data_IF_797895488265
#
_entry.id   IF_797895488265
#
_cell.length_a   1.000
_cell.length_b   1.000
_cell.length_c   1.000
_cell.angle_alpha   90.00
_cell.angle_beta   90.00
_cell.angle_gamma   90.00
#
_symmetry.space_group_name_H-M   'P 1'
#
loop_
_entity.id
_entity.type
_entity.pdbx_description
1 polymer ?
#
# COMPACT_ATOMS: atom_id res chain seq x y z
N UNK A 1 -13.15 -6.49 -3.72
CA UNK A 1 -12.79 -6.13 -2.31
C UNK A 1 -11.64 -6.68 -1.94
N UNK A 2 -11.92 -7.83 -0.81
CA UNK A 2 -11.23 -8.49 -0.18
C UNK A 2 -10.09 -9.35 -0.39
N UNK A 3 -10.66 -9.95 -2.25
CA UNK A 3 -9.71 -10.47 -2.74
C UNK A 3 -8.75 -9.83 -3.13
N UNK A 4 -8.87 -8.09 -3.78
CA UNK A 4 -7.71 -7.63 -3.94
C UNK A 4 -6.75 -7.07 -2.97
N UNK A 5 -7.19 -6.41 -1.95
CA UNK A 5 -6.47 -6.90 -0.67
C UNK A 5 -5.61 -7.91 -0.79
N UNK A 6 -5.82 -8.97 -0.54
CA UNK A 6 -5.41 -10.42 -0.08
C UNK A 6 -3.94 -10.08 -1.14
N UNK A 7 -4.15 -10.02 -2.50
CA UNK A 7 -2.96 -10.26 -3.52
C UNK A 7 -2.11 -9.29 -3.24
N UNK A 8 -2.57 -7.73 -3.01
CA UNK A 8 -1.94 -6.77 -2.73
C UNK A 8 -0.85 -6.95 -1.63
N UNK A 9 -1.18 -7.83 -0.76
CA UNK A 9 -0.93 -8.07 0.58
C UNK A 9 0.58 -9.61 0.34
N UNK A 10 -0.01 -10.20 -0.59
CA UNK A 10 1.10 -11.37 -1.15
C UNK A 10 1.82 -10.74 -2.03
N UNK A 11 1.56 -9.75 -2.76
CA UNK A 11 2.28 -9.00 -3.68
C UNK A 11 3.63 -8.55 -2.70
N UNK A 12 3.06 -7.53 -2.11
CA UNK A 12 4.60 -7.02 -1.10
C UNK A 12 4.44 -8.13 -0.06
N UNK A 13 4.39 -9.30 0.25
CA UNK A 13 5.20 -10.45 0.87
C UNK A 13 6.24 -11.13 0.41
N UNK A 14 6.31 -11.21 -0.79
CA UNK A 14 7.01 -11.98 -1.84
C UNK A 14 8.23 -10.97 -2.31
N UNK A 15 7.69 -9.31 -2.23
CA UNK A 15 8.82 -8.13 -2.43
C UNK A 15 9.28 -7.35 -1.94
N UNK A 16 10.30 -7.72 -0.81
CA UNK A 16 10.57 -7.12 -0.06
C UNK A 16 11.07 -5.51 -0.03
N UNK A 17 11.58 -5.39 -1.15
CA UNK A 17 12.11 -3.78 -1.24
C UNK A 17 10.91 -3.12 -1.84
N UNK A 18 9.67 -3.53 -2.34
CA UNK A 18 8.89 -3.07 -2.11
C UNK A 18 7.63 -2.51 -1.15
N UNK A 19 7.81 -3.36 0.02
CA UNK A 19 7.93 -3.63 1.14
C UNK A 19 8.29 -2.13 1.78
N UNK A 20 9.50 -2.75 1.59
CA UNK A 20 10.06 -1.53 2.53
C UNK A 20 9.90 0.32 1.90
N UNK A 21 9.91 0.40 1.02
CA UNK A 21 9.59 1.50 -0.05
C UNK A 21 7.85 2.26 0.46
N UNK A 22 7.55 0.82 0.19
CA UNK A 22 5.87 1.81 0.85
C UNK A 22 5.24 1.47 2.77
N UNK A 23 6.48 1.24 3.43
CA UNK A 23 6.81 1.47 4.59
C UNK A 23 7.61 2.42 5.42
N UNK A 24 8.53 3.36 4.09
CA UNK A 24 9.10 4.65 4.20
C UNK A 24 8.64 5.41 3.73
N UNK A 25 7.42 5.16 2.51
CA UNK A 25 6.17 6.20 2.27
C UNK A 25 5.05 6.48 3.54
N UNK A 26 4.80 5.38 4.33
CA UNK A 26 3.92 5.38 5.26
C UNK A 26 4.84 6.23 6.62
N UNK A 27 5.89 6.05 6.81
CA UNK A 27 6.54 6.85 8.23
C UNK A 27 6.69 7.91 7.59
N UNK A 28 7.21 8.56 6.14
CA UNK A 28 7.37 10.00 5.70
C UNK A 28 5.96 10.92 6.19
N UNK A 29 5.21 10.22 5.43
CA UNK A 29 3.92 10.54 5.75
C UNK A 29 3.18 11.16 7.30
N UNK A 30 3.32 9.84 7.63
CA UNK A 30 2.60 9.85 9.68
C UNK A 30 3.80 9.61 10.70
N UNK A 31 4.85 9.70 9.96
CA UNK A 31 5.94 9.67 11.54
C UNK A 31 6.46 8.00 11.62
N UNK A 32 6.59 7.97 13.54
CA UNK A 32 6.72 6.74 13.71
C UNK A 32 5.41 6.58 14.97
N UNK A 33 4.14 7.39 14.67
CA UNK A 33 3.07 6.75 15.54
C UNK A 33 2.29 6.14 15.22
N UNK A 34 2.05 4.90 16.15
CA UNK A 34 1.50 3.65 15.79
C UNK A 34 0.19 3.75 15.32
N UNK A 35 -0.91 4.99 15.86
CA UNK A 35 -2.15 5.60 15.09
C UNK A 35 -2.42 7.06 14.92
N UNK A 36 -1.93 6.98 13.34
CA UNK A 36 -1.97 8.49 13.01
C UNK A 36 -3.46 8.94 13.06
N UNK A 37 -3.72 10.20 12.95
CA UNK A 37 -5.05 10.37 12.54
C UNK A 37 -4.67 10.41 11.37
N UNK A 38 -5.41 9.62 10.51
CA UNK A 38 -5.34 9.26 8.95
C UNK A 38 -6.56 10.18 8.05
N UNK A 39 -6.26 12.01 7.37
CA UNK A 39 -7.48 12.22 6.67
C UNK A 39 -7.55 12.13 5.50
N UNK A 40 -8.24 11.99 4.74
CA UNK A 40 -9.01 11.90 3.18
C UNK A 40 -7.60 12.22 2.49
N UNK A 41 -7.77 13.10 2.55
CA UNK A 41 -5.85 13.94 2.22
C UNK A 41 -5.08 13.06 1.86
N UNK A 42 -4.40 12.94 2.88
CA UNK A 42 -3.36 11.81 3.72
C UNK A 42 -3.52 10.57 2.53
N UNK A 43 -4.73 9.90 2.54
CA UNK A 43 -5.01 8.74 1.26
C UNK A 43 -4.51 9.50 0.04
N UNK A 44 -4.76 10.93 -0.49
CA UNK A 44 -4.27 11.20 -1.64
C UNK A 44 -2.95 11.37 -1.77
N UNK A 45 -2.38 10.78 -1.00
CA UNK A 45 -0.61 11.19 -0.51
C UNK A 45 0.55 10.15 -0.74
N UNK A 46 -0.50 8.53 -0.48
CA UNK A 46 -0.14 7.63 -0.46
C UNK A 46 0.18 6.47 -2.02
N UNK A 47 1.19 7.69 -2.92
CA UNK A 47 1.18 7.65 -4.45
C UNK A 47 1.40 6.05 -4.52
N UNK A 48 2.56 5.46 -3.55
CA UNK A 48 3.38 4.21 -3.74
C UNK A 48 2.46 3.24 -3.66
N UNK A 49 1.66 3.07 -2.35
CA UNK A 49 0.53 2.09 -2.36
C UNK A 49 -0.25 2.14 -3.13
N UNK A 50 -1.25 3.15 -3.61
CA UNK A 50 -1.98 3.18 -4.36
C UNK A 50 -1.41 2.66 -5.84
N UNK A 51 -0.02 2.49 -6.68
CA UNK A 51 0.80 1.63 -7.57
C UNK A 51 0.78 0.41 -7.22
N UNK A 52 1.25 0.12 -6.20
CA UNK A 52 1.03 -1.15 -5.74
C UNK A 52 -0.44 -1.69 -6.07
N UNK A 53 -0.82 -1.14 -5.36
CA UNK A 53 -2.55 -2.01 -5.37
C UNK A 53 -2.63 -1.86 -7.00
N UNK A 54 -2.57 -1.21 -7.55
CA UNK A 54 -2.94 -1.03 -9.40
C UNK A 54 -2.00 -2.22 -9.79
N UNK A 55 -0.44 -2.42 -9.47
CA UNK A 55 0.37 -3.45 -10.24
C UNK A 55 -0.17 -4.87 -9.51
N UNK A 56 -0.82 -5.11 -8.71
CA UNK A 56 -1.67 -6.22 -8.14
C UNK A 56 -2.94 -6.44 -8.67
N UNK A 57 -3.54 -5.21 -8.75
CA UNK A 57 -4.66 -5.64 -9.98
C UNK A 57 -4.55 -5.67 -11.27
N UNK A 58 -3.34 -5.38 -11.83
CA UNK A 58 -2.87 -5.54 -13.23
C UNK A 58 -2.34 -7.35 -13.15
N UNK A 59 -1.83 -7.57 -12.52
CA UNK A 59 -1.16 -9.17 -12.21
C UNK A 59 -2.65 -10.25 -11.75
N UNK A 60 -3.68 -9.77 -11.17
CA UNK A 60 -4.38 -10.29 -10.87
C UNK A 60 -5.89 -9.71 -10.57
N UNK A 61 -6.20 -9.79 -11.88
CA UNK A 61 -7.35 -8.74 -12.07
C UNK A 61 -8.72 -9.42 -11.20
N UNK A 62 -8.69 -8.83 -10.67
CA UNK A 62 -10.50 -8.83 -9.96
C UNK A 62 -11.60 -8.99 -10.49
N UNK A 63 -11.48 -10.80 -11.18
CA UNK A 63 -13.38 -10.45 -11.97
C UNK A 63 -14.83 -10.15 -10.66
#
# INVERSE_FOLDING_TARGET
TASGISFALYCLANNPEAQEKAYEEQVALFGKEKKPIVSYSDLQEMKYLELVIKEALRLYPLV
#
